data_IF_904694813791
#
_entry.id   IF_904694813791
#
_cell.length_a   1.000
_cell.length_b   1.000
_cell.length_c   1.000
_cell.angle_alpha   90.00
_cell.angle_beta   90.00
_cell.angle_gamma   90.00
#
_symmetry.space_group_name_H-M   'P 1'
#
loop_
_entity.id
_entity.type
_entity.pdbx_description
1 polymer ?
#
# COMPACT_ATOMS: atom_id res chain seq x y z
N UNK A 1 -5.06 0.08 3.72
CA UNK A 1 -4.86 -1.56 3.86
C UNK A 1 -3.40 -2.05 3.01
N UNK A 2 -2.95 -3.26 3.45
CA UNK A 2 -1.67 -3.50 2.90
C UNK A 2 -2.37 -4.52 1.84
N UNK A 3 -1.56 -4.56 0.19
CA UNK A 3 -1.36 -5.40 -0.90
C UNK A 3 -0.75 -6.60 -0.72
N UNK A 4 -1.51 -7.68 0.31
CA UNK A 4 -1.02 -9.09 0.35
C UNK A 4 -0.16 -9.92 -0.48
N UNK A 5 -0.82 -9.79 -1.58
CA UNK A 5 0.06 -10.29 -2.74
C UNK A 5 1.46 -9.89 -3.08
N UNK A 6 1.74 -8.66 -2.94
CA UNK A 6 3.62 -8.28 -3.06
C UNK A 6 4.04 -8.50 -1.80
N UNK A 7 3.90 -9.03 -0.59
CA UNK A 7 4.67 -9.75 0.47
C UNK A 7 4.84 -11.34 -0.46
N UNK A 8 3.77 -12.04 -0.69
CA UNK A 8 3.95 -13.26 -1.07
C UNK A 8 4.64 -13.28 -2.13
N UNK A 9 4.97 -12.72 -3.14
CA UNK A 9 5.67 -12.41 -4.32
C UNK A 9 7.26 -11.97 -3.74
N UNK A 10 7.31 -11.07 -3.26
CA UNK A 10 8.83 -10.64 -2.70
C UNK A 10 9.22 -11.64 -1.85
N UNK A 11 8.30 -12.89 -1.55
CA UNK A 11 9.61 -14.02 -1.19
C UNK A 11 9.64 -15.16 -2.23
N UNK A 12 8.32 -15.67 -2.77
CA UNK A 12 8.54 -16.53 -4.19
C UNK A 12 9.66 -15.84 -5.24
N UNK A 13 9.50 -14.90 -5.60
CA UNK A 13 10.80 -14.67 -6.37
C UNK A 13 12.16 -13.67 -5.27
N UNK A 14 13.31 -13.76 -5.95
CA UNK A 14 14.45 -13.08 -5.43
C UNK A 14 14.35 -11.82 -5.43
N UNK A 15 13.76 -11.25 -5.00
CA UNK A 15 13.79 -9.30 -5.35
C UNK A 15 13.86 -9.07 -4.15
N UNK A 16 14.73 -7.35 -4.25
CA UNK A 16 15.36 -6.59 -3.49
C UNK A 16 14.71 -5.43 -3.40
N UNK A 17 14.43 -4.84 -2.53
CA UNK A 17 13.76 -3.48 -1.84
C UNK A 17 15.05 -2.46 -2.51
N UNK A 18 15.27 -1.69 -3.51
CA UNK A 18 15.94 -0.75 -3.26
C UNK A 18 15.56 0.97 -3.12
N UNK A 19 14.40 1.19 -2.65
CA UNK A 19 13.76 2.09 -1.98
C UNK A 19 12.17 2.20 -2.36
N UNK A 20 12.25 3.43 -1.51
CA UNK A 20 10.21 3.71 -1.84
C UNK A 20 10.10 5.12 -2.14
N UNK A 21 9.01 5.13 -2.43
CA UNK A 21 8.26 6.37 -2.82
C UNK A 21 6.64 6.19 -2.61
N UNK A 22 6.37 7.59 -1.81
CA UNK A 22 4.54 7.58 -1.29
C UNK A 22 4.46 9.10 -2.07
N UNK A 23 3.05 8.15 -2.13
CA UNK A 23 2.26 9.28 -3.12
C UNK A 23 0.92 9.26 -2.07
N UNK A 24 0.76 10.96 -1.70
CA UNK A 24 -1.08 10.90 -1.49
C UNK A 24 -2.02 10.95 -2.52
N UNK A 25 -2.50 9.85 -1.59
CA UNK A 25 -4.05 9.47 -2.48
C UNK A 25 -5.27 10.89 -2.52
N UNK A 26 -5.09 11.53 -3.73
CA UNK A 26 -6.60 12.24 -3.43
C UNK A 26 -7.79 12.04 -4.62
N UNK A 27 -8.89 11.68 -4.22
CA UNK A 27 -9.71 11.72 -4.85
C UNK A 27 -10.46 12.68 -5.69
N UNK A 28 -10.97 12.75 -6.66
CA UNK A 28 -11.97 13.96 -7.06
C UNK A 28 -13.27 13.34 -7.78
N UNK A 29 -14.19 14.15 -7.37
CA UNK A 29 -15.46 13.68 -8.38
C UNK A 29 -15.51 14.02 -9.99
N UNK A 30 -15.53 14.00 -11.00
CA UNK A 30 -14.82 14.30 -11.92
C UNK A 30 -16.04 14.21 -13.40
N UNK A 31 -16.56 14.65 -14.25
CA UNK A 31 -17.32 14.56 -15.23
C UNK A 31 -16.76 14.82 -16.45
N UNK A 32 -18.52 14.91 -17.03
CA UNK A 32 -17.80 15.67 -18.90
C UNK A 32 -17.83 17.08 -18.44
N UNK A 33 -17.21 17.79 -19.52
CA UNK A 33 -17.17 19.16 -19.42
C UNK A 33 -18.50 19.89 -19.44
N UNK A 34 -18.90 20.65 -18.30
CA UNK A 34 -20.03 21.50 -18.99
C UNK A 34 -21.20 20.72 -17.84
N UNK A 35 -20.70 19.52 -17.28
CA UNK A 35 -21.70 18.36 -16.32
C UNK A 35 -21.59 19.53 -15.16
N UNK A 36 -23.50 19.43 -14.51
CA UNK A 36 -23.84 20.13 -13.15
C UNK A 36 -23.48 18.66 -12.28
N UNK A 37 -23.11 18.84 -10.83
CA UNK A 37 -22.67 18.07 -9.98
C UNK A 37 -24.74 17.08 -9.83
N UNK A 38 -25.19 17.95 -9.71
CA UNK A 38 -26.96 17.96 -9.66
C UNK A 38 -27.54 16.73 -11.13
N UNK A 39 -26.77 17.05 -12.42
CA UNK A 39 -27.60 16.04 -12.99
C UNK A 39 -26.70 14.24 -12.65
N UNK A 40 -25.75 14.22 -11.91
CA UNK A 40 -25.13 12.80 -11.91
C UNK A 40 -26.40 11.85 -11.21
N UNK A 41 -26.21 10.53 -11.97
CA UNK A 41 -27.06 9.37 -11.88
C UNK A 41 -26.20 8.32 -11.36
N UNK A 42 -24.86 8.05 -11.97
CA UNK A 42 -24.28 6.89 -12.03
C UNK A 42 -22.72 7.63 -11.68
N UNK A 43 -21.85 6.57 -11.09
CA UNK A 43 -20.38 6.87 -10.26
C UNK A 43 -19.61 5.84 -10.48
N UNK A 44 -18.66 5.82 -11.18
CA UNK A 44 -17.89 4.59 -11.68
C UNK A 44 -16.68 4.89 -10.96
N UNK A 45 -15.77 3.60 -10.52
CA UNK A 45 -14.44 3.94 -9.93
C UNK A 45 -14.25 2.22 -9.35
N UNK A 46 -13.14 2.30 -8.88
CA UNK A 46 -12.55 0.54 -8.18
C UNK A 46 -12.97 1.04 -7.14
N UNK A 47 -12.99 0.02 -6.27
CA UNK A 47 -14.35 -0.57 -4.84
C UNK A 47 -13.65 0.37 -3.73
N UNK A 48 -12.07 0.11 -3.73
CA UNK A 48 -11.34 0.64 -3.04
C UNK A 48 -11.63 2.15 -3.15
N UNK A 49 -11.54 3.27 -3.88
CA UNK A 49 -11.96 4.17 -3.98
C UNK A 49 -13.11 4.87 -3.51
N UNK A 50 -14.12 4.02 -4.36
CA UNK A 50 -15.72 4.34 -3.78
C UNK A 50 -15.97 4.34 -2.50
N UNK A 51 -15.04 3.17 -1.96
CA UNK A 51 -14.99 3.22 -0.18
C UNK A 51 -14.74 4.63 0.88
N UNK A 52 -13.30 4.42 -0.10
CA UNK A 52 -12.54 5.83 1.08
C UNK A 52 -13.10 7.43 0.29
N UNK A 53 -14.65 7.02 -0.48
CA UNK A 53 -15.58 8.25 -0.86
C UNK A 53 -16.99 8.15 -0.23
N UNK A 54 -17.02 7.52 0.90
CA UNK A 54 -18.24 6.72 1.59
C UNK A 54 -19.26 8.15 2.03
N UNK A 55 -18.32 8.85 2.74
CA UNK A 55 -18.86 10.16 3.15
C UNK A 55 -19.70 10.97 1.82
N UNK A 56 -18.86 10.99 1.11
CA UNK A 56 -19.36 12.01 0.13
C UNK A 56 -20.44 11.90 -1.03
N UNK A 57 -20.10 10.21 -1.41
CA UNK A 57 -20.82 9.54 -1.48
C UNK A 57 -22.05 9.34 -0.76
N UNK A 58 -22.11 9.50 0.15
CA UNK A 58 -23.38 8.69 0.96
C UNK A 58 -24.56 10.28 1.17
N UNK A 59 -23.84 11.84 0.70
CA UNK A 59 -24.58 12.75 1.03
C UNK A 59 -25.27 12.54 -0.44
N UNK A 60 -25.23 11.46 -1.21
CA UNK A 60 -25.85 11.66 -2.49
C UNK A 60 -26.49 9.91 -3.03
N UNK A 61 -27.18 9.84 -1.76
CA UNK A 61 -27.83 8.56 -1.99
C UNK A 61 -28.53 7.78 -2.74
N UNK A 62 -28.75 8.44 -3.66
CA UNK A 62 -29.57 8.53 -5.02
C UNK A 62 -28.16 8.20 -6.52
N UNK A 63 -27.12 7.95 -6.32
CA UNK A 63 -26.71 8.13 -6.99
C UNK A 63 -26.27 6.37 -7.58
N UNK A 64 -25.88 5.93 -8.16
CA UNK A 64 -25.42 4.64 -8.45
C UNK A 64 -23.98 4.44 -8.56
N UNK A 65 -23.32 3.54 -7.51
CA UNK A 65 -22.19 3.92 -7.83
C UNK A 65 -21.95 2.01 -8.32
N UNK A 66 -20.69 2.11 -9.28
CA UNK A 66 -20.70 0.94 -10.66
C UNK A 66 -19.11 0.89 -10.26
N UNK A 67 -18.57 -0.24 -9.60
CA UNK A 67 -17.19 -1.01 -9.86
C UNK A 67 -16.82 -1.10 -11.46
N UNK A 68 -15.12 -0.69 -11.79
CA UNK A 68 -14.79 -1.14 -12.76
C UNK A 68 -13.07 -1.09 -12.15
N UNK A 69 -12.07 -1.49 -12.99
CA UNK A 69 -11.03 -2.36 -12.67
C UNK A 69 -9.98 -1.33 -12.44
N UNK A 70 -10.44 0.01 -12.61
CA UNK A 70 -9.36 0.99 -11.72
C UNK A 70 -9.87 2.36 -11.82
N UNK A 71 -9.40 3.63 -11.60
CA UNK A 71 -9.71 4.68 -11.48
C UNK A 71 -9.63 5.52 -12.69
N UNK A 72 -8.67 5.44 -13.43
CA UNK A 72 -8.79 5.82 -14.98
C UNK A 72 -9.28 5.32 -15.72
N UNK A 73 -9.63 4.03 -15.66
CA UNK A 73 -10.69 3.15 -16.75
C UNK A 73 -11.64 4.48 -16.08
N UNK A 74 -12.24 4.19 -15.41
CA UNK A 74 -13.32 4.94 -14.87
C UNK A 74 -13.35 6.09 -15.59
N UNK A 75 -12.04 7.24 -15.57
CA UNK A 75 -12.15 8.14 -16.19
C UNK A 75 -12.36 8.09 -17.74
N UNK A 76 -11.71 7.02 -18.37
CA UNK A 76 -11.70 6.83 -19.72
C UNK A 76 -13.36 6.48 -20.00
N UNK A 77 -13.97 5.58 -19.35
CA UNK A 77 -15.15 5.58 -19.57
C UNK A 77 -16.37 6.43 -19.55
N UNK A 78 -15.99 7.99 -18.75
CA UNK A 78 -16.51 8.88 -18.96
C UNK A 78 -16.44 9.61 -20.60
N UNK A 79 -15.27 9.74 -20.94
CA UNK A 79 -15.22 10.15 -21.96
C UNK A 79 -15.96 9.40 -23.21
N UNK A 80 -15.72 8.55 -23.03
CA UNK A 80 -16.21 7.28 -24.13
C UNK A 80 -17.57 7.41 -24.34
N UNK A 81 -18.02 7.52 -22.83
CA UNK A 81 -19.62 7.42 -22.98
C UNK A 81 -20.62 9.02 -23.34
N UNK A 82 -19.95 10.18 -23.16
CA UNK A 82 -20.68 11.32 -23.82
C UNK A 82 -21.05 11.56 -22.95
N UNK A 83 -21.69 10.95 -21.83
CA UNK A 83 -23.17 10.76 -20.88
C UNK A 83 -22.79 11.38 -19.68
N UNK A 84 -23.13 12.76 -19.48
CA UNK A 84 -23.28 13.87 -18.50
C UNK A 84 -23.82 13.61 -17.28
N UNK A 85 -24.80 12.29 -17.36
CA UNK A 85 -25.18 11.60 -16.04
C UNK A 85 -24.12 11.18 -15.15
N UNK A 86 -22.79 10.87 -15.84
CA UNK A 86 -21.94 10.36 -15.53
C UNK A 86 -20.87 10.89 -14.91
N UNK A 87 -20.14 10.18 -13.72
CA UNK A 87 -18.99 10.83 -13.22
C UNK A 87 -18.30 9.48 -12.74
N UNK A 88 -16.64 9.91 -12.97
CA UNK A 88 -16.02 8.97 -12.41
C UNK A 88 -15.04 9.65 -10.82
N UNK A 89 -14.68 8.71 -10.10
CA UNK A 89 -14.12 9.28 -9.01
C UNK A 89 -12.64 8.76 -9.49
N UNK A 90 -11.85 9.74 -9.22
CA UNK A 90 -10.73 9.40 -9.87
C UNK A 90 -9.60 10.44 -9.56
N UNK A 91 -8.10 10.38 -9.71
CA UNK A 91 -7.45 11.34 -9.63
C UNK A 91 -7.44 12.70 -10.29
N UNK A 92 -7.26 13.86 -9.74
CA UNK A 92 -7.29 14.95 -10.72
C UNK A 92 -6.29 15.12 -11.83
N UNK A 93 -5.37 13.85 -12.05
CA UNK A 93 -4.06 14.00 -12.91
C UNK A 93 -5.30 13.12 -14.21
N UNK A 94 -5.61 11.69 -13.65
CA UNK A 94 -6.55 10.80 -14.78
C UNK A 94 -7.77 11.89 -15.05
N UNK A 95 -8.53 12.93 -14.56
CA UNK A 95 -9.33 13.66 -15.33
C UNK A 95 -8.83 14.58 -16.13
N UNK A 96 -7.50 15.14 -15.59
CA UNK A 96 -7.11 16.19 -16.99
C UNK A 96 -6.48 15.14 -18.23
N UNK A 97 -6.09 14.32 -18.09
CA UNK A 97 -5.80 13.53 -18.70
C UNK A 97 -6.79 12.91 -20.10
N UNK A 98 -7.91 12.87 -19.19
CA UNK A 98 -9.06 12.51 -20.18
C UNK A 98 -10.43 13.78 -20.64
N UNK A 99 -9.53 14.78 -20.39
CA UNK A 99 -10.38 16.19 -20.48
C UNK A 99 -11.54 15.75 -20.04
N UNK A 100 -11.68 15.58 -18.57
CA UNK A 100 -12.79 15.85 -17.69
C UNK A 100 -12.40 16.98 -17.05
N UNK A 101 -13.67 17.56 -16.33
CA UNK A 101 -14.06 18.53 -15.64
C UNK A 101 -14.00 18.17 -14.00
N UNK A 102 -13.07 18.45 -12.90
CA UNK A 102 -13.45 18.17 -11.58
C UNK A 102 -14.64 19.06 -11.19
N UNK A 103 -15.65 18.45 -10.44
CA UNK A 103 -16.94 18.44 -10.25
C UNK A 103 -16.80 18.82 -8.44
N UNK A 104 -16.24 17.80 -7.54
CA UNK A 104 -15.58 18.16 -6.72
C UNK A 104 -14.50 17.18 -6.24
N UNK A 105 -13.43 17.91 -5.29
CA UNK A 105 -12.33 18.18 -5.14
C UNK A 105 -11.89 17.76 -3.78
N UNK A 106 -10.75 16.29 -3.44
CA UNK A 106 -10.28 16.05 -2.30
C UNK A 106 -11.89 15.16 -1.63
N UNK A 107 -12.88 14.57 -2.21
CA UNK A 107 -13.44 13.54 -1.76
C UNK A 107 -13.26 12.80 -1.02
N UNK A 108 -12.15 12.39 -0.62
CA UNK A 108 -11.42 11.42 0.49
C UNK A 108 -12.16 11.39 1.58
N UNK A 109 -12.61 10.24 2.63
CA UNK A 109 -12.65 10.24 3.98
C UNK A 109 -11.81 10.65 4.93
N UNK A 110 -10.68 9.73 4.50
CA UNK A 110 -9.00 10.42 5.33
C UNK A 110 -8.51 10.70 4.30
N UNK A 111 -8.31 12.81 4.64
CA UNK A 111 -7.36 13.21 4.21
C UNK A 111 -5.54 12.89 3.64
N UNK A 112 -5.28 12.11 5.09
CA UNK A 112 -3.69 11.79 5.01
C UNK A 112 -3.96 9.97 4.12
N UNK A 113 -4.28 9.99 3.33
CA UNK A 113 -4.52 8.36 2.49
C UNK A 113 -3.01 8.95 2.18
N UNK A 114 -2.61 7.43 1.46
CA UNK A 114 -1.19 7.38 0.71
C UNK A 114 -0.98 6.27 0.72
N UNK A 115 -0.35 5.78 -0.23
CA UNK A 115 -0.28 4.83 -0.77
C UNK A 115 1.39 4.69 -0.99
N UNK A 116 2.24 3.67 -0.34
CA UNK A 116 3.74 3.47 -0.39
C UNK A 116 4.01 2.51 -1.61
N UNK A 117 4.79 2.50 -2.60
CA UNK A 117 5.19 1.97 -3.55
C UNK A 117 6.99 1.79 -3.00
N UNK A 118 7.25 0.72 -3.26
CA UNK A 118 8.54 -0.28 -3.24
C UNK A 118 9.13 -0.12 -4.88
N UNK A 119 10.37 0.09 -4.51
CA UNK A 119 11.31 0.03 -5.85
C UNK A 119 11.86 -1.28 -5.87
N UNK A 120 12.02 -2.36 -6.57
CA UNK A 120 12.28 -3.53 -6.52
C UNK A 120 13.68 -3.79 -7.32
N UNK A 121 14.36 -4.82 -7.44
CA UNK A 121 15.29 -5.24 -8.35
C UNK A 121 15.41 -6.50 -7.62
N UNK A 122 15.88 -7.16 -9.24
CA UNK A 122 16.62 -8.61 -9.48
C UNK A 122 18.05 -8.89 -8.70
N UNK A 123 18.58 -8.13 -8.66
CA UNK A 123 20.32 -8.07 -7.98
C UNK A 123 20.31 -7.49 -6.23
N UNK A 124 20.82 -8.24 -5.52
CA UNK A 124 21.59 -8.12 -4.53
C UNK A 124 22.34 -6.71 -4.13
N UNK A 125 21.32 -5.21 -4.06
CA UNK A 125 22.14 -4.77 -4.18
C UNK A 125 21.65 -3.51 -2.55
N UNK A 126 22.55 -3.12 -2.10
CA UNK A 126 22.20 -2.07 -0.80
C UNK A 126 22.73 -1.32 -0.73
N UNK A 127 22.05 -0.14 -0.52
CA UNK A 127 22.18 0.93 -0.54
C UNK A 127 23.55 1.91 0.75
N UNK A 128 25.11 1.99 0.27
CA UNK A 128 25.88 2.62 1.52
C UNK A 128 25.00 3.66 2.58
N UNK A 129 24.33 4.23 2.32
CA UNK A 129 23.20 5.40 3.31
C UNK A 129 22.23 5.05 3.18
N UNK A 130 21.83 3.76 3.42
CA UNK A 130 20.28 3.32 3.60
C UNK A 130 20.14 3.86 5.22
N UNK A 131 18.82 3.81 5.28
CA UNK A 131 18.36 4.47 6.72
C UNK A 131 17.30 3.63 6.50
N UNK A 132 17.01 2.52 6.43
CA UNK A 132 15.59 1.76 6.42
C UNK A 132 16.11 0.27 6.05
N UNK A 133 16.13 -0.79 6.68
CA UNK A 133 15.50 -2.03 6.52
C UNK A 133 14.35 -2.69 6.39
N UNK A 134 14.06 -3.75 5.56
CA UNK A 134 12.95 -4.48 5.15
C UNK A 134 13.95 -6.22 5.37
N UNK A 135 12.87 -6.88 6.30
CA UNK A 135 13.45 -7.94 6.25
C UNK A 135 11.94 -8.86 6.44
N UNK A 136 12.00 -10.10 6.26
CA UNK A 136 10.67 -11.46 6.03
C UNK A 136 11.49 -12.23 7.25
N UNK A 137 10.96 -13.00 8.38
CA UNK A 137 11.35 -14.63 8.69
C UNK A 137 9.90 -15.02 9.39
N UNK A 138 9.77 -16.26 9.59
CA UNK A 138 9.30 -17.31 9.67
C UNK A 138 9.35 -17.29 11.54
N UNK A 139 7.96 -17.74 12.19
CA UNK A 139 8.40 -17.54 13.85
C UNK A 139 7.66 -19.24 13.65
N UNK A 140 8.17 -19.88 15.04
CA UNK A 140 7.66 -21.06 15.53
C UNK A 140 6.18 -20.80 15.93
N UNK A 141 5.34 -21.66 16.06
CA UNK A 141 3.97 -21.62 17.23
C UNK A 141 4.39 -22.00 18.24
N UNK A 142 5.07 -20.80 18.98
CA UNK A 142 5.50 -21.14 20.51
C UNK A 142 4.93 -19.94 21.24
N UNK A 143 4.78 -19.94 22.58
CA UNK A 143 4.24 -19.28 23.66
C UNK A 143 6.28 -18.31 23.55
N UNK A 144 5.04 -16.81 23.62
CA UNK A 144 6.52 -15.81 23.91
C UNK A 144 6.90 -15.56 22.35
N UNK A 145 6.83 -16.44 20.92
CA UNK A 145 8.01 -15.99 20.26
C UNK A 145 7.87 -14.78 19.72
N UNK A 146 6.74 -14.01 19.75
CA UNK A 146 6.75 -13.33 18.75
C UNK A 146 7.02 -11.91 19.92
N UNK A 147 7.34 -12.30 21.25
CA UNK A 147 7.97 -11.44 22.86
C UNK A 147 9.18 -11.29 22.00
N UNK A 148 9.79 -12.36 21.89
CA UNK A 148 11.57 -12.51 22.06
C UNK A 148 11.83 -12.09 20.51
N UNK A 149 10.95 -12.37 19.52
CA UNK A 149 11.74 -11.18 18.34
C UNK A 149 11.65 -9.92 18.67
N UNK A 150 10.22 -9.52 19.18
CA UNK A 150 10.22 -7.94 19.37
C UNK A 150 11.46 -7.13 20.30
N UNK A 151 11.60 -8.24 21.50
CA UNK A 151 13.00 -7.76 22.34
C UNK A 151 14.27 -7.60 21.36
N UNK A 152 14.58 -8.15 20.37
CA UNK A 152 15.85 -7.71 19.53
C UNK A 152 15.96 -6.03 19.23
N UNK A 153 14.45 -5.76 18.77
CA UNK A 153 14.55 -4.09 18.20
C UNK A 153 14.51 -3.61 19.31
N UNK A 154 13.91 -3.63 20.49
CA UNK A 154 14.07 -3.15 21.92
C UNK A 154 15.50 -2.79 22.58
N UNK A 155 15.78 -3.97 22.68
CA UNK A 155 17.03 -3.55 23.34
C UNK A 155 18.12 -3.22 22.47
N UNK A 156 18.32 -3.25 21.48
CA UNK A 156 19.21 -2.72 20.45
C UNK A 156 18.62 -0.89 19.76
N UNK A 157 17.82 -0.56 20.51
CA UNK A 157 17.06 1.12 20.21
C UNK A 157 16.90 1.03 18.71
N UNK A 158 15.98 -0.10 18.56
CA UNK A 158 16.17 0.30 16.42
C UNK A 158 14.27 0.45 16.87
N UNK A 159 13.65 1.35 15.89
CA UNK A 159 12.58 2.13 15.41
C UNK A 159 11.92 1.57 14.49
N UNK A 160 10.94 0.23 14.59
CA UNK A 160 10.23 -0.84 13.77
C UNK A 160 9.19 0.44 13.38
N UNK A 161 9.02 0.31 11.86
CA UNK A 161 8.02 1.48 11.30
C UNK A 161 6.81 0.87 10.59
N UNK A 162 7.35 -0.91 10.45
CA UNK A 162 6.36 -1.80 10.42
C UNK A 162 6.38 -2.87 10.63
N UNK A 163 5.30 -3.61 10.81
CA UNK A 163 4.75 -5.48 10.83
C UNK A 163 4.24 -5.97 10.60
N UNK A 164 3.79 -6.69 9.74
CA UNK A 164 2.78 -7.31 8.93
C UNK A 164 3.24 -9.17 9.37
N UNK A 165 1.50 -9.68 9.51
CA UNK A 165 1.94 -10.93 9.66
C UNK A 165 1.27 -11.47 8.31
N UNK A 166 1.98 -12.52 7.56
CA UNK A 166 1.42 -13.62 6.58
C UNK A 166 1.11 -15.32 7.07
N UNK A 167 -0.02 -15.80 7.26
CA UNK A 167 -0.31 -16.85 6.77
C UNK A 167 0.52 -17.99 6.02
N UNK A 168 1.43 -18.71 6.65
CA UNK A 168 2.19 -19.92 5.89
C UNK A 168 1.17 -20.55 5.18
N UNK A 169 1.19 -20.81 3.50
CA UNK A 169 0.55 -22.13 2.63
C UNK A 169 1.05 -23.21 3.16
N UNK A 170 -0.10 -24.23 3.80
CA UNK A 170 0.05 -26.06 4.31
C UNK A 170 0.55 -26.04 5.14
N UNK A 171 0.91 -24.98 6.35
CA UNK A 171 1.27 -25.14 7.51
C UNK A 171 -0.33 -24.31 8.39
N UNK A 172 -0.45 -25.01 9.07
CA UNK A 172 -1.70 -24.64 10.56
C UNK A 172 -0.73 -23.86 11.10
N UNK A 173 -1.02 -22.27 11.45
CA UNK A 173 -0.36 -21.45 12.75
C UNK A 173 1.01 -20.84 12.83
N UNK A 174 1.48 -21.80 11.55
CA UNK A 174 2.46 -20.66 11.68
C UNK A 174 2.60 -19.75 10.47
N UNK A 175 3.16 -18.33 10.82
CA UNK A 175 3.36 -17.04 10.00
C UNK A 175 4.60 -16.69 9.95
N UNK A 176 4.90 -16.01 8.62
CA UNK A 176 5.69 -15.35 8.25
C UNK A 176 5.88 -13.56 8.39
N UNK A 177 6.92 -12.98 9.29
CA UNK A 177 6.40 -11.69 9.60
C UNK A 177 7.71 -10.72 8.97
N UNK A 178 6.84 -9.82 8.12
CA UNK A 178 7.66 -8.95 7.54
C UNK A 178 7.41 -7.34 7.85
N UNK A 179 8.88 -6.82 8.44
CA UNK A 179 9.41 -5.91 9.57
C UNK A 179 10.13 -4.85 8.62
N UNK A 180 9.69 -3.82 8.57
CA UNK A 180 10.34 -2.46 8.13
C UNK A 180 10.91 -2.03 9.34
N UNK A 181 12.44 -1.14 9.47
CA UNK A 181 12.58 -0.74 10.72
C UNK A 181 13.79 0.27 10.02
N UNK A 182 14.52 1.70 10.88
CA UNK A 182 15.39 2.31 10.70
C UNK A 182 16.20 1.90 11.29
N UNK A 183 17.42 1.94 10.17
CA UNK A 183 18.85 1.54 10.26
C UNK A 183 19.36 1.38 9.03
N UNK A 184 21.05 0.91 9.18
CA UNK A 184 21.84 0.64 8.03
C UNK A 184 22.40 -0.92 8.39
N UNK A 185 22.57 -2.21 7.61
CA UNK A 185 23.41 -3.12 7.61
C UNK A 185 24.47 -3.10 8.26
N UNK A 186 25.50 -2.03 7.80
CA UNK A 186 26.53 -1.65 8.77
C UNK A 186 26.52 -1.07 9.88
N UNK A 187 25.67 -0.70 11.08
CA UNK A 187 25.23 -0.25 11.78
C UNK A 187 25.35 -1.74 13.21
N UNK A 188 26.32 -1.56 14.24
CA UNK A 188 26.37 -2.18 15.37
C UNK A 188 25.19 -3.14 16.12
N UNK A 189 24.54 -2.18 16.13
CA UNK A 189 22.87 -2.55 17.18
C UNK A 189 22.51 -3.30 15.70
N UNK A 190 22.42 -2.49 14.59
CA UNK A 190 21.43 -3.65 13.29
C UNK A 190 22.26 -5.44 12.82
N UNK A 191 23.55 -5.39 13.40
CA UNK A 191 24.04 -6.46 13.28
C UNK A 191 23.59 -7.31 14.63
N UNK A 192 23.87 -7.19 15.74
CA UNK A 192 23.62 -7.59 16.87
C UNK A 192 21.77 -8.28 16.77
N UNK A 193 20.95 -7.20 16.58
CA UNK A 193 19.49 -7.45 16.09
C UNK A 193 19.73 -8.56 15.23
N UNK A 194 19.96 -8.43 14.10
CA UNK A 194 20.04 -9.62 12.71
C UNK A 194 20.37 -10.83 13.42
N UNK A 195 21.54 -11.05 14.26
CA UNK A 195 22.07 -12.22 14.81
C UNK A 195 21.57 -12.31 15.61
N UNK A 196 20.84 -12.02 16.41
CA UNK A 196 19.72 -12.40 17.67
C UNK A 196 18.57 -13.05 16.94
N UNK A 197 18.00 -12.40 15.81
CA UNK A 197 16.79 -12.78 15.23
C UNK A 197 16.68 -13.79 14.01
N UNK A 198 18.25 -14.42 13.92
CA UNK A 198 18.21 -15.62 13.32
C UNK A 198 18.43 -16.85 14.20
N UNK A 199 18.54 -16.38 15.36
CA UNK A 199 18.88 -17.81 16.37
C UNK A 199 16.86 -17.90 16.99
N UNK A 200 16.01 -16.72 16.78
CA UNK A 200 14.94 -17.49 17.06
C UNK A 200 14.22 -17.49 15.94
N UNK A 201 13.66 -16.94 14.94
CA UNK A 201 13.72 -16.93 13.74
C UNK A 201 14.12 -18.02 12.65
N UNK A 202 12.98 -18.33 11.91
CA UNK A 202 13.55 -19.58 10.80
C UNK A 202 13.43 -18.70 9.39
N UNK A 203 14.05 -18.85 8.00
CA UNK A 203 14.00 -18.46 7.12
C UNK A 203 14.25 -16.67 6.77
N UNK A 204 14.78 -16.23 7.65
CA UNK A 204 15.31 -14.52 8.03
C UNK A 204 15.66 -14.28 6.97
N UNK A 205 15.66 -13.18 5.61
CA UNK A 205 15.92 -12.85 4.51
C UNK A 205 15.85 -11.04 4.99
N UNK A 206 17.01 -10.49 4.52
CA UNK A 206 17.03 -9.18 4.45
C UNK A 206 16.48 -9.28 2.89
N UNK A 207 15.19 -8.48 2.49
CA UNK A 207 14.48 -7.65 1.73
C UNK A 207 15.56 -6.46 0.81
N UNK A 208 15.77 -5.45 1.92
CA UNK A 208 16.34 -4.69 1.19
C UNK A 208 17.57 -3.54 2.45
N UNK A 209 17.94 -2.48 2.55
CA UNK A 209 18.26 -1.89 2.68
C UNK A 209 18.66 -0.12 1.99
N UNK A 210 17.61 0.48 1.70
CA UNK A 210 17.43 1.68 1.07
C UNK A 210 17.41 2.80 1.92
#
# INVERSE_FOLDING_TARGET
GAVNEVYDLLVEFENYIVGETIIPIKNTLSGLPGTDISEIERVYSKVEALMQASHFLGEHGDWQQISVANTALAAKKILEDQDKHQAAVCSAYAASVYGLSVLADSINDEKNNSTRFIVITNQKVFLKDAKKISICLELPHESSSLYHLLSHFAYNDLNMTKIESRPMEGKSWEYRFFIDFEGNLADPAVKNAIRGLREEGRNLRILGNY
#
